data_IF_887229197204
#
_entry.id   IF_887229197204
#
_cell.length_a   1.000
_cell.length_b   1.000
_cell.length_c   1.000
_cell.angle_alpha   90.00
_cell.angle_beta   90.00
_cell.angle_gamma   90.00
#
_symmetry.space_group_name_H-M   'P 1'
#
loop_
_entity.id
_entity.type
_entity.pdbx_description
1 polymer ?
#
# COMPACT_ATOMS: atom_id res chain seq x y z
N UNK A 1 -126.61 203.82 77.98
CA UNK A 1 -126.43 204.85 79.18
C UNK A 1 -125.41 203.72 79.80
N UNK A 2 -124.50 205.18 80.04
CA UNK A 2 -124.74 206.02 81.15
C UNK A 2 -124.88 205.94 82.99
N UNK A 3 -124.41 206.49 83.76
CA UNK A 3 -124.36 207.05 84.94
C UNK A 3 -123.96 205.70 86.40
N UNK A 4 -122.20 205.78 86.66
CA UNK A 4 -121.70 205.96 87.73
C UNK A 4 -122.20 205.71 89.01
N UNK A 5 -121.14 205.52 90.60
CA UNK A 5 -121.08 205.77 91.70
C UNK A 5 -121.54 204.48 92.91
N UNK A 6 -120.68 203.93 93.17
CA UNK A 6 -119.83 204.06 94.26
C UNK A 6 -120.32 203.29 95.59
N UNK A 7 -119.25 202.40 96.16
CA UNK A 7 -119.28 202.01 97.40
C UNK A 7 -119.85 200.78 97.79
N UNK A 8 -119.38 199.82 98.72
CA UNK A 8 -118.56 199.85 100.39
C UNK A 8 -117.43 198.93 100.40
N UNK A 9 -116.55 198.98 101.17
CA UNK A 9 -115.63 197.85 101.59
C UNK A 9 -115.93 196.49 102.45
N UNK A 10 -115.52 195.74 102.80
CA UNK A 10 -114.50 195.36 103.97
C UNK A 10 -113.37 194.23 103.34
N UNK A 11 -112.41 194.26 104.96
CA UNK A 11 -111.46 193.35 104.41
C UNK A 11 -111.39 192.28 105.45
N UNK A 12 -110.56 190.78 105.60
CA UNK A 12 -110.10 190.12 106.13
C UNK A 12 -109.02 189.10 105.22
N UNK A 13 -108.15 188.49 105.18
CA UNK A 13 -106.91 188.29 106.96
C UNK A 13 -106.91 186.89 107.21
N UNK A 14 -106.47 186.27 106.91
CA UNK A 14 -105.66 184.85 107.66
C UNK A 14 -104.45 184.24 106.85
N UNK A 15 -103.58 183.44 107.66
CA UNK A 15 -102.08 183.79 107.90
C UNK A 15 -101.27 182.70 107.32
N UNK A 16 -99.94 183.14 106.92
CA UNK A 16 -98.57 182.95 106.14
C UNK A 16 -98.07 182.03 106.80
N UNK A 17 -98.20 180.68 107.76
CA UNK A 17 -97.44 179.84 108.06
C UNK A 17 -97.33 178.30 107.74
N UNK A 18 -98.15 178.02 106.57
CA UNK A 18 -98.56 177.21 105.39
C UNK A 18 -97.17 176.87 104.75
N UNK A 19 -96.84 178.22 104.01
CA UNK A 19 -95.62 177.98 103.05
C UNK A 19 -94.16 177.16 103.11
N UNK A 20 -93.96 177.74 104.29
CA UNK A 20 -92.94 176.82 104.97
C UNK A 20 -92.88 175.45 105.18
N UNK A 21 -94.03 174.83 105.47
CA UNK A 21 -94.30 173.80 105.48
C UNK A 21 -94.00 172.64 104.01
N UNK A 22 -94.71 173.07 103.28
CA UNK A 22 -94.65 172.64 101.49
C UNK A 22 -93.34 172.82 100.80
N UNK A 23 -92.54 173.72 101.53
CA UNK A 23 -91.76 173.86 100.60
C UNK A 23 -90.10 172.68 101.48
N UNK A 24 -90.51 172.13 102.41
CA UNK A 24 -90.00 171.19 103.22
C UNK A 24 -89.95 169.77 102.70
N UNK A 25 -91.22 169.80 102.46
CA UNK A 25 -91.72 168.23 101.91
C UNK A 25 -91.43 167.98 100.34
N UNK A 26 -90.94 169.41 99.98
CA UNK A 26 -90.92 169.41 98.60
C UNK A 26 -89.26 168.56 98.44
N UNK A 27 -88.35 169.36 99.40
CA UNK A 27 -86.82 168.68 99.32
C UNK A 27 -86.10 167.63 99.32
N UNK A 28 -87.54 167.14 100.76
CA UNK A 28 -87.68 165.42 101.00
C UNK A 28 -87.63 164.78 99.74
N UNK A 29 -89.09 164.85 99.19
CA UNK A 29 -89.23 164.21 97.68
C UNK A 29 -88.13 164.25 97.06
N UNK A 30 -87.20 165.51 96.32
CA UNK A 30 -86.22 165.29 95.82
C UNK A 30 -84.98 164.37 96.25
N UNK A 31 -84.55 164.64 97.56
CA UNK A 31 -83.85 163.63 97.61
C UNK A 31 -83.78 162.52 97.65
N UNK A 32 -85.17 162.39 97.93
CA UNK A 32 -85.58 160.57 97.65
C UNK A 32 -85.90 160.30 96.46
N UNK A 33 -86.34 161.05 95.41
CA UNK A 33 -86.01 160.94 93.97
C UNK A 33 -84.40 160.64 93.65
N UNK A 34 -83.78 161.76 93.76
CA UNK A 34 -82.03 161.40 93.61
C UNK A 34 -81.43 159.98 94.10
N UNK A 35 -81.84 159.69 95.46
CA UNK A 35 -81.38 158.86 96.36
C UNK A 35 -82.38 157.14 95.47
N UNK A 36 -83.73 157.14 95.35
CA UNK A 36 -83.88 155.82 94.34
C UNK A 36 -83.31 156.08 92.81
N UNK A 37 -83.39 157.03 92.26
CA UNK A 37 -82.43 156.78 90.74
C UNK A 37 -80.73 156.78 90.93
N UNK A 38 -80.15 156.80 92.20
CA UNK A 38 -79.00 156.31 92.25
C UNK A 38 -79.00 154.58 92.81
N UNK A 39 -80.01 154.92 93.44
CA UNK A 39 -79.96 152.90 94.06
C UNK A 39 -80.39 152.65 92.40
N UNK A 40 -80.88 152.53 91.79
CA UNK A 40 -81.03 151.68 90.29
C UNK A 40 -80.25 151.81 89.57
N UNK A 41 -79.63 153.00 88.93
CA UNK A 41 -78.24 153.09 88.23
C UNK A 41 -77.40 151.80 89.03
N UNK A 42 -76.77 152.22 90.68
CA UNK A 42 -75.95 151.49 91.21
C UNK A 42 -76.04 149.90 90.56
N UNK A 43 -77.65 149.36 91.02
CA UNK A 43 -77.94 148.15 91.04
C UNK A 43 -77.90 147.60 89.61
N UNK A 44 -78.21 148.50 88.50
CA UNK A 44 -77.72 148.29 87.01
C UNK A 44 -76.44 147.83 86.14
N UNK A 45 -75.56 148.75 87.31
CA UNK A 45 -73.80 148.66 87.36
C UNK A 45 -73.68 147.09 87.88
N UNK A 46 -73.82 147.07 89.19
CA UNK A 46 -73.44 146.14 89.86
C UNK A 46 -74.10 144.73 88.69
N UNK A 47 -75.71 144.67 88.44
CA UNK A 47 -75.82 143.47 87.90
C UNK A 47 -75.69 143.58 86.50
N UNK A 48 -74.87 144.81 85.97
CA UNK A 48 -73.81 144.66 84.76
C UNK A 48 -72.68 143.83 84.98
N UNK A 49 -72.09 144.37 85.44
CA UNK A 49 -70.80 143.57 86.40
C UNK A 49 -70.62 142.23 87.01
N UNK A 50 -72.22 141.44 87.31
CA UNK A 50 -72.15 140.05 87.79
C UNK A 50 -72.54 139.53 86.35
N UNK A 51 -73.16 139.49 85.53
CA UNK A 51 -73.54 139.34 84.46
C UNK A 51 -71.67 139.42 83.37
N UNK A 52 -71.45 140.30 83.84
CA UNK A 52 -70.06 139.87 82.69
C UNK A 52 -69.20 139.04 84.14
N UNK A 53 -69.03 138.96 84.90
CA UNK A 53 -67.92 138.22 85.32
C UNK A 53 -68.79 136.29 85.38
N UNK A 54 -70.49 136.30 85.22
CA UNK A 54 -70.77 135.28 84.71
C UNK A 54 -70.52 134.75 83.23
N UNK A 55 -70.50 135.71 82.38
CA UNK A 55 -70.07 135.29 80.62
C UNK A 55 -68.05 134.93 81.16
N UNK A 56 -67.73 136.01 81.48
CA UNK A 56 -66.58 135.17 81.77
C UNK A 56 -65.77 134.02 82.75
N UNK A 57 -66.73 133.58 83.37
CA UNK A 57 -66.65 131.93 84.42
C UNK A 57 -66.99 131.31 83.25
N UNK A 58 -68.15 131.33 82.57
CA UNK A 58 -68.62 130.41 81.36
C UNK A 58 -67.34 130.30 80.62
N UNK A 59 -66.75 131.10 80.26
CA UNK A 59 -65.98 131.17 78.96
C UNK A 59 -64.49 130.30 79.06
N UNK A 60 -64.23 130.69 81.24
CA UNK A 60 -63.30 129.90 81.42
C UNK A 60 -63.60 128.63 81.87
N UNK A 61 -64.31 128.03 82.09
CA UNK A 61 -65.50 126.82 81.90
C UNK A 61 -65.04 126.10 80.63
N UNK A 62 -65.44 126.98 79.57
CA UNK A 62 -65.49 126.69 78.50
C UNK A 62 -64.44 126.32 77.73
N UNK A 63 -62.82 127.08 78.03
CA UNK A 63 -62.07 126.91 77.58
C UNK A 63 -61.16 125.90 78.25
N UNK A 64 -61.58 125.55 79.54
CA UNK A 64 -60.92 124.77 80.58
C UNK A 64 -61.31 123.46 79.99
N UNK A 65 -62.57 123.22 79.45
CA UNK A 65 -63.30 121.78 78.78
C UNK A 65 -62.66 121.76 77.75
N UNK A 66 -62.26 122.67 76.87
CA UNK A 66 -61.81 122.83 75.22
C UNK A 66 -60.03 122.11 75.99
N UNK A 67 -59.27 122.65 76.90
CA UNK A 67 -58.18 122.46 76.83
C UNK A 67 -58.07 120.89 77.25
N UNK A 68 -58.98 120.37 78.21
CA UNK A 68 -58.77 118.98 78.80
C UNK A 68 -59.12 118.19 77.62
N UNK A 69 -59.90 118.34 76.64
CA UNK A 69 -60.17 117.86 75.15
C UNK A 69 -58.83 117.83 74.57
N UNK A 70 -58.17 119.07 74.14
CA UNK A 70 -57.45 118.77 73.69
C UNK A 70 -56.07 118.44 74.31
N UNK A 71 -55.75 118.13 75.92
CA UNK A 71 -55.05 117.33 76.34
C UNK A 71 -55.07 115.47 76.20
N UNK A 72 -56.65 115.36 76.33
CA UNK A 72 -56.95 114.16 76.03
C UNK A 72 -56.76 113.78 74.83
N UNK A 73 -56.70 114.33 73.32
CA UNK A 73 -56.43 114.06 72.28
C UNK A 73 -54.87 114.27 72.05
N UNK A 74 -53.86 115.37 72.72
CA UNK A 74 -52.82 114.89 72.47
C UNK A 74 -52.29 113.71 73.58
N UNK A 75 -52.76 112.95 74.63
CA UNK A 75 -52.41 112.14 75.18
C UNK A 75 -52.47 110.78 74.37
N UNK A 76 -54.20 110.60 73.82
CA UNK A 76 -54.43 109.54 72.64
C UNK A 76 -53.39 109.56 71.45
N UNK A 77 -52.88 110.85 70.95
CA UNK A 77 -52.00 111.18 69.48
C UNK A 77 -50.78 110.33 70.36
N UNK A 78 -50.11 110.98 71.55
CA UNK A 78 -49.02 110.04 71.90
C UNK A 78 -49.17 108.88 72.24
N UNK A 79 -49.91 108.16 72.76
CA UNK A 79 -50.09 106.51 72.65
C UNK A 79 -50.45 106.14 71.31
N UNK A 80 -50.54 106.48 70.34
CA UNK A 80 -51.02 106.25 68.97
C UNK A 80 -49.65 106.12 68.53
N UNK A 81 -48.43 107.18 68.64
CA UNK A 81 -47.36 107.44 68.04
C UNK A 81 -46.78 106.11 68.44
N UNK A 82 -46.74 106.11 70.17
CA UNK A 82 -46.14 105.35 70.64
C UNK A 82 -46.04 103.74 69.97
N UNK A 83 -47.63 103.37 69.97
CA UNK A 83 -47.94 102.04 69.05
C UNK A 83 -47.14 101.93 67.65
N UNK A 84 -47.49 103.13 67.08
CA UNK A 84 -47.38 102.91 65.53
C UNK A 84 -45.37 102.72 65.62
N UNK A 85 -45.20 103.43 66.78
CA UNK A 85 -43.41 103.10 67.08
C UNK A 85 -43.41 102.03 67.30
N UNK A 86 -43.64 101.13 67.99
CA UNK A 86 -43.70 99.97 68.56
C UNK A 86 -44.05 98.81 67.16
N UNK A 87 -44.85 98.74 66.36
CA UNK A 87 -45.43 98.04 65.45
C UNK A 87 -44.49 98.21 64.21
N UNK A 88 -43.87 99.60 64.22
CA UNK A 88 -42.93 99.59 63.13
C UNK A 88 -41.79 99.26 63.98
N UNK A 89 -40.88 98.97 64.47
CA UNK A 89 -39.98 98.62 65.09
C UNK A 89 -39.97 97.17 65.48
N UNK A 90 -41.34 96.57 65.41
CA UNK A 90 -41.78 94.79 65.47
C UNK A 90 -41.31 94.82 63.66
N UNK A 91 -42.10 95.17 63.07
CA UNK A 91 -41.81 95.21 61.55
C UNK A 91 -40.64 95.08 60.68
N UNK A 92 -39.61 96.03 61.57
CA UNK A 92 -38.44 96.30 60.95
C UNK A 92 -37.22 95.20 61.39
N UNK A 93 -37.75 94.41 62.51
CA UNK A 93 -37.00 93.20 62.88
C UNK A 93 -37.21 92.16 62.34
N UNK A 94 -38.71 91.86 62.02
CA UNK A 94 -39.05 90.74 61.54
C UNK A 94 -38.92 90.80 60.04
N UNK A 95 -38.76 92.03 59.00
CA UNK A 95 -38.06 91.89 57.67
C UNK A 95 -36.75 91.93 57.65
N UNK A 96 -35.71 92.53 59.11
CA UNK A 96 -34.57 91.96 58.97
C UNK A 96 -33.75 90.29 58.69
N UNK A 97 -34.83 89.96 60.01
CA UNK A 97 -34.95 87.94 60.31
C UNK A 97 -35.13 87.93 59.21
N UNK A 98 -36.23 88.28 57.96
CA UNK A 98 -36.54 87.29 56.83
C UNK A 98 -35.11 87.83 55.84
N UNK A 99 -34.53 88.84 55.84
CA UNK A 99 -33.80 89.25 54.79
C UNK A 99 -32.55 88.55 55.31
N UNK A 100 -31.95 87.76 56.23
CA UNK A 100 -30.99 87.26 57.17
C UNK A 100 -31.01 85.45 56.97
N UNK A 101 -32.38 85.10 56.53
CA UNK A 101 -33.12 83.55 56.18
C UNK A 101 -33.01 83.86 54.98
N UNK A 102 -33.35 84.80 54.42
CA UNK A 102 -33.16 84.70 52.52
C UNK A 102 -31.66 85.02 52.20
N UNK A 103 -31.13 84.96 52.91
CA UNK A 103 -29.68 85.12 52.76
C UNK A 103 -28.60 83.65 52.72
N UNK A 104 -28.91 83.41 54.28
CA UNK A 104 -29.02 82.14 54.59
C UNK A 104 -29.72 80.66 53.81
N UNK A 105 -30.65 80.76 53.37
CA UNK A 105 -31.15 79.78 52.02
C UNK A 105 -30.68 80.09 50.62
N UNK A 106 -29.82 81.58 50.40
CA UNK A 106 -29.76 81.59 49.31
C UNK A 106 -27.90 80.96 49.40
N UNK A 107 -27.20 81.41 50.25
CA UNK A 107 -26.04 80.56 50.30
C UNK A 107 -26.12 78.74 50.06
N UNK A 108 -27.34 78.52 51.32
CA UNK A 108 -27.16 76.68 50.99
C UNK A 108 -28.26 76.37 49.37
N UNK A 109 -28.86 77.21 49.04
CA UNK A 109 -28.88 76.71 47.72
C UNK A 109 -27.85 77.23 46.52
N UNK A 110 -26.79 77.84 46.95
CA UNK A 110 -25.45 78.30 45.79
C UNK A 110 -24.30 77.06 46.52
N UNK A 111 -24.85 76.34 47.49
CA UNK A 111 -23.91 75.12 48.15
C UNK A 111 -24.37 74.22 47.20
N UNK A 112 -25.48 73.89 47.41
CA UNK A 112 -26.40 72.32 46.78
C UNK A 112 -26.26 72.70 45.53
N UNK A 113 -26.44 73.76 44.53
CA UNK A 113 -26.06 73.78 42.72
C UNK A 113 -24.65 73.41 42.68
N UNK A 114 -23.44 73.97 43.45
CA UNK A 114 -22.13 73.35 43.54
C UNK A 114 -21.85 71.70 43.55
N UNK A 115 -22.50 71.66 44.53
CA UNK A 115 -22.68 69.87 45.04
C UNK A 115 -23.32 69.33 43.78
N UNK A 116 -24.67 69.26 43.70
CA UNK A 116 -25.30 68.75 42.22
C UNK A 116 -24.07 68.73 41.31
N UNK A 117 -23.24 69.70 40.89
CA UNK A 117 -23.00 69.90 39.53
C UNK A 117 -21.90 69.18 40.37
N UNK A 118 -20.84 69.28 40.91
CA UNK A 118 -19.89 68.42 41.26
C UNK A 118 -20.63 66.42 41.41
N UNK A 119 -21.25 66.45 41.47
CA UNK A 119 -21.64 64.93 42.00
C UNK A 119 -22.26 64.55 40.03
N UNK A 120 -22.74 65.78 39.53
CA UNK A 120 -22.63 64.93 37.70
C UNK A 120 -21.79 65.32 37.55
N UNK A 121 -20.75 66.07 37.34
CA UNK A 121 -19.24 65.63 36.65
C UNK A 121 -18.93 64.13 37.12
N UNK A 122 -19.00 63.93 38.24
CA UNK A 122 -18.48 62.23 39.06
C UNK A 122 -19.35 61.53 37.88
N UNK A 123 -20.74 61.15 38.02
CA UNK A 123 -21.85 60.84 37.33
C UNK A 123 -21.02 60.39 35.53
N UNK A 124 -20.75 61.80 35.25
CA UNK A 124 -20.23 61.89 33.95
C UNK A 124 -18.99 61.30 33.62
N UNK A 125 -17.96 61.15 34.09
CA UNK A 125 -16.77 60.68 34.13
C UNK A 125 -16.99 58.97 35.00
N UNK A 126 -17.88 58.48 36.02
CA UNK A 126 -17.97 57.11 35.68
C UNK A 126 -18.37 56.60 34.43
N UNK A 127 -19.91 57.28 33.84
CA UNK A 127 -20.58 56.96 32.28
C UNK A 127 -19.65 56.93 31.36
N UNK A 128 -18.37 57.64 31.33
CA UNK A 128 -17.09 57.40 30.50
C UNK A 128 -16.34 56.07 30.47
N UNK A 129 -15.84 56.31 31.68
CA UNK A 129 -14.76 55.04 32.52
C UNK A 129 -15.72 53.65 32.06
N UNK A 130 -17.41 53.66 32.66
CA UNK A 130 -17.58 52.44 31.87
C UNK A 130 -17.53 51.86 30.36
N UNK A 131 -18.04 53.43 29.40
CA UNK A 131 -18.35 53.16 27.70
C UNK A 131 -16.85 53.27 27.34
N UNK A 132 -15.80 53.26 27.94
CA UNK A 132 -14.54 52.83 27.64
C UNK A 132 -13.65 51.37 28.25
N UNK A 133 -14.63 51.32 29.38
CA UNK A 133 -14.32 49.37 30.00
C UNK A 133 -15.16 48.19 28.82
N UNK A 134 -16.20 48.65 28.55
CA UNK A 134 -17.59 48.09 27.80
C UNK A 134 -16.82 48.05 26.20
N UNK A 135 -16.03 49.25 25.51
CA UNK A 135 -15.23 48.77 24.19
C UNK A 135 -13.97 48.21 24.58
N UNK A 136 -13.21 47.82 25.73
CA UNK A 136 -12.13 47.11 25.97
C UNK A 136 -12.79 45.73 26.36
N UNK A 137 -13.68 45.31 26.92
CA UNK A 137 -14.80 44.27 26.94
C UNK A 137 -15.26 43.74 25.50
N UNK A 138 -15.38 44.41 24.71
CA UNK A 138 -15.72 44.08 23.15
C UNK A 138 -14.49 43.32 22.29
N UNK A 139 -13.72 44.67 22.28
CA UNK A 139 -12.25 44.26 21.85
C UNK A 139 -11.48 42.97 22.35
N UNK A 140 -11.74 42.95 23.99
CA UNK A 140 -11.10 41.47 24.45
C UNK A 140 -12.46 40.15 23.85
N UNK A 141 -13.14 40.23 23.63
CA UNK A 141 -13.93 39.09 23.39
C UNK A 141 -13.75 38.61 21.73
N UNK A 142 -13.85 39.99 21.03
CA UNK A 142 -13.00 39.36 19.56
C UNK A 142 -11.90 38.48 20.02
N UNK A 143 -11.48 39.10 20.04
CA UNK A 143 -9.94 38.63 20.07
C UNK A 143 -10.34 37.55 20.85
N UNK A 144 -10.75 36.75 22.03
CA UNK A 144 -10.81 35.59 22.13
C UNK A 144 -11.72 34.61 21.31
N UNK A 145 -12.53 35.46 20.53
CA UNK A 145 -13.26 34.62 19.65
C UNK A 145 -12.11 34.04 18.59
N UNK A 146 -11.47 34.91 17.94
CA UNK A 146 -10.29 34.67 17.29
C UNK A 146 -9.31 33.18 17.44
N UNK A 147 -9.03 33.62 18.91
CA UNK A 147 -8.10 32.56 19.61
C UNK A 147 -8.72 30.99 20.03
N UNK A 148 -9.91 30.89 19.78
CA UNK A 148 -10.89 30.00 19.84
C UNK A 148 -11.02 29.00 18.35
N UNK A 149 -11.32 30.09 17.47
CA UNK A 149 -10.67 29.60 15.92
C UNK A 149 -9.30 29.10 15.95
N UNK A 150 -8.32 29.74 16.20
CA UNK A 150 -6.86 29.53 15.79
C UNK A 150 -6.82 28.03 16.92
N UNK A 151 -7.38 27.67 18.00
CA UNK A 151 -7.18 26.77 18.70
C UNK A 151 -7.79 25.67 17.97
N UNK A 152 -8.92 26.00 17.63
CA UNK A 152 -9.78 24.62 17.00
C UNK A 152 -8.95 24.06 15.59
N UNK A 153 -8.31 25.18 14.98
CA UNK A 153 -7.62 24.76 13.76
C UNK A 153 -6.46 24.08 14.23
N UNK A 154 -5.98 24.47 15.21
CA UNK A 154 -4.48 23.36 15.60
C UNK A 154 -4.80 22.22 16.34
N UNK A 155 -6.31 21.99 16.63
CA UNK A 155 -6.54 20.56 17.33
C UNK A 155 -7.39 19.82 16.03
N UNK A 156 -7.44 20.49 14.91
CA UNK A 156 -7.90 19.68 13.53
C UNK A 156 -6.35 18.98 12.75
N UNK A 157 -5.67 20.28 13.08
CA UNK A 157 -4.11 19.91 12.64
C UNK A 157 -3.15 18.74 13.31
N UNK A 158 -3.81 18.62 14.73
CA UNK A 158 -2.70 17.60 15.76
C UNK A 158 -3.57 16.51 15.50
N UNK A 159 -4.85 16.19 15.00
CA UNK A 159 -5.76 14.75 14.80
C UNK A 159 -4.92 14.76 13.12
N UNK A 160 -5.02 15.46 12.05
CA UNK A 160 -4.39 15.08 10.89
C UNK A 160 -3.28 14.18 11.47
N UNK A 161 -2.24 15.37 12.45
CA UNK A 161 -1.02 14.77 12.28
C UNK A 161 -0.88 13.35 13.07
N UNK A 162 -1.64 12.74 13.91
CA UNK A 162 -1.54 12.03 14.98
C UNK A 162 -2.19 10.62 13.50
N UNK A 163 -3.08 10.98 12.44
CA UNK A 163 -3.57 9.64 11.75
C UNK A 163 -2.47 9.61 11.15
N UNK A 164 -1.94 10.55 10.48
CA UNK A 164 -0.05 10.27 9.52
C UNK A 164 0.89 9.69 10.35
N UNK A 165 0.85 9.61 11.18
CA UNK A 165 1.71 9.51 12.43
C UNK A 165 1.53 7.47 12.35
N UNK A 166 0.33 7.39 12.36
CA UNK A 166 -0.16 6.16 12.58
C UNK A 166 0.14 5.23 11.17
N UNK A 167 -0.47 6.17 9.81
CA UNK A 167 -0.16 5.34 8.95
C UNK A 167 1.26 4.96 8.59
N UNK A 168 1.81 6.09 8.95
CA UNK A 168 3.35 5.90 8.40
C UNK A 168 4.26 4.95 9.34
N UNK A 169 3.55 5.12 10.47
CA UNK A 169 3.93 3.58 11.49
C UNK A 169 3.86 2.36 11.21
N UNK A 170 2.46 2.06 10.42
CA UNK A 170 1.83 0.71 10.00
C UNK A 170 2.49 0.21 8.35
N UNK A 171 3.12 1.65 7.93
CA UNK A 171 3.90 1.49 6.09
C UNK A 171 5.45 0.97 7.22
N UNK A 172 5.88 1.14 7.51
CA UNK A 172 7.08 1.24 8.51
C UNK A 172 7.19 -0.83 8.71
N UNK A 173 5.81 -0.83 9.21
CA UNK A 173 5.51 -2.45 10.06
C UNK A 173 5.94 -3.69 8.81
N UNK A 174 4.88 -2.79 7.91
CA UNK A 174 4.75 -3.33 6.27
C UNK A 174 6.10 -3.85 5.96
N UNK A 175 7.12 -2.89 5.78
CA UNK A 175 8.14 -2.80 4.95
C UNK A 175 8.94 -3.72 5.73
N UNK A 176 9.32 -3.24 7.15
CA UNK A 176 10.50 -4.30 8.10
C UNK A 176 9.67 -5.98 7.56
N UNK A 177 8.40 -5.99 7.38
CA UNK A 177 7.82 -7.47 6.98
C UNK A 177 8.81 -7.87 5.84
N UNK A 178 8.44 -6.97 4.94
CA UNK A 178 8.50 -7.34 3.56
C UNK A 178 10.14 -7.35 3.11
N UNK A 179 10.79 -6.48 4.28
CA UNK A 179 12.85 -6.89 4.12
C UNK A 179 13.09 -8.11 4.81
N UNK A 180 12.41 -8.86 5.99
CA UNK A 180 12.89 -9.76 6.76
C UNK A 180 12.38 -10.83 5.92
N UNK A 181 11.21 -11.32 5.24
CA UNK A 181 10.66 -11.72 4.02
C UNK A 181 12.08 -11.85 2.72
N UNK A 182 12.56 -10.88 2.18
CA UNK A 182 13.67 -10.74 0.99
C UNK A 182 14.65 -11.39 1.82
N UNK A 183 15.39 -10.95 3.40
CA UNK A 183 16.19 -11.59 4.03
C UNK A 183 16.29 -13.09 4.32
N UNK A 184 15.14 -14.04 4.15
CA UNK A 184 14.49 -15.21 4.40
C UNK A 184 15.22 -15.71 2.81
N UNK A 185 14.68 -14.88 1.75
CA UNK A 185 14.64 -15.92 0.29
C UNK A 185 15.93 -15.59 0.35
N UNK A 186 16.37 -14.66 0.65
CA UNK A 186 18.03 -14.21 0.27
C UNK A 186 19.07 -15.59 0.58
N UNK A 187 18.68 -16.06 2.17
CA UNK A 187 19.53 -16.27 2.80
C UNK A 187 19.05 -18.37 1.91
N UNK A 188 17.95 -18.10 1.83
CA UNK A 188 17.47 -19.84 0.96
C UNK A 188 18.13 -19.86 -0.14
N UNK A 189 18.21 -18.79 -1.03
CA UNK A 189 18.85 -18.71 -2.21
C UNK A 189 20.50 -18.93 -2.23
N UNK A 190 21.68 -18.55 -0.92
CA UNK A 190 22.55 -18.52 -0.87
C UNK A 190 22.86 -20.29 -0.58
N UNK A 191 21.75 -20.63 0.57
CA UNK A 191 22.12 -22.21 0.92
C UNK A 191 21.68 -23.10 -0.55
N UNK A 192 21.12 -22.59 -1.29
CA UNK A 192 20.57 -23.02 -2.17
C UNK A 192 22.51 -23.46 -3.34
N UNK A 193 22.27 -22.42 -3.70
CA UNK A 193 23.72 -21.97 -4.17
C UNK A 193 24.78 -22.35 -3.77
N UNK A 194 25.09 -22.82 -2.30
CA UNK A 194 26.21 -23.59 -1.67
C UNK A 194 25.71 -24.92 -1.73
N UNK A 195 24.76 -25.28 -1.89
CA UNK A 195 24.06 -27.02 -2.80
C UNK A 195 24.36 -27.37 -4.13
N UNK A 196 24.28 -26.55 -4.72
CA UNK A 196 24.63 -26.81 -6.10
C UNK A 196 26.32 -26.22 -6.60
N UNK A 197 26.99 -25.95 -5.78
CA UNK A 197 28.30 -26.04 -5.83
C UNK A 197 28.83 -26.91 -5.35
N UNK A 198 28.38 -27.37 -4.26
CA UNK A 198 28.55 -28.95 -3.87
C UNK A 198 28.70 -29.81 -4.68
N UNK A 199 27.00 -30.03 -4.97
CA UNK A 199 26.83 -31.27 -6.16
C UNK A 199 27.66 -30.83 -7.21
N UNK A 200 28.13 -29.82 -7.93
CA UNK A 200 28.68 -29.17 -9.26
C UNK A 200 30.58 -30.00 -8.91
N UNK A 201 30.93 -29.71 -7.57
CA UNK A 201 32.08 -29.84 -6.86
C UNK A 201 32.08 -31.91 -6.77
N UNK A 202 31.41 -32.36 -6.46
CA UNK A 202 30.63 -33.98 -6.56
C UNK A 202 30.49 -34.86 -7.92
N UNK A 203 30.11 -33.86 -8.88
CA UNK A 203 30.13 -34.64 -10.18
C UNK A 203 31.03 -34.36 -11.16
N UNK A 204 32.03 -33.07 -10.88
CA UNK A 204 32.97 -32.90 -11.28
C UNK A 204 34.34 -34.30 -11.22
N UNK A 205 33.78 -34.48 -9.60
CA UNK A 205 34.92 -35.84 -9.40
C UNK A 205 34.71 -36.90 -9.83
N UNK A 206 33.21 -37.04 -9.84
CA UNK A 206 32.99 -38.14 -10.48
C UNK A 206 33.34 -38.18 -12.52
N UNK A 207 33.15 -37.29 -12.84
CA UNK A 207 33.77 -37.47 -14.13
C UNK A 207 35.20 -37.27 -14.74
N UNK A 208 36.22 -36.83 -13.55
CA UNK A 208 37.51 -37.16 -13.41
C UNK A 208 37.90 -38.69 -13.10
N UNK A 209 37.35 -39.08 -12.34
CA UNK A 209 37.03 -40.93 -11.98
C UNK A 209 36.50 -41.78 -13.24
N UNK A 210 35.81 -41.19 -13.93
CA UNK A 210 34.89 -41.69 -15.39
C UNK A 210 36.20 -41.78 -16.20
N UNK A 211 36.56 -40.48 -16.68
CA UNK A 211 37.71 -40.59 -17.38
C UNK A 211 38.80 -41.09 -16.80
N UNK A 212 39.01 -41.52 -16.26
CA UNK A 212 40.57 -41.79 -15.52
C UNK A 212 40.10 -43.73 -15.81
N UNK A 213 38.62 -44.02 -15.55
CA UNK A 213 38.58 -45.21 -15.66
C UNK A 213 38.42 -45.53 -17.93
N UNK A 214 37.90 -44.20 -18.07
CA UNK A 214 38.01 -44.70 -19.68
C UNK A 214 38.66 -44.74 -20.11
N UNK A 215 40.25 -43.98 -20.10
CA UNK A 215 41.51 -44.04 -20.66
C UNK A 215 42.16 -45.28 -19.88
N UNK A 216 41.89 -45.84 -19.00
CA UNK A 216 42.47 -47.10 -18.29
C UNK A 216 41.64 -48.53 -19.28
N UNK A 217 40.29 -48.34 -19.65
CA UNK A 217 39.45 -49.56 -20.78
C UNK A 217 40.76 -48.68 -21.84
N UNK A 218 40.81 -48.40 -22.45
CA UNK A 218 41.03 -47.64 -23.94
C UNK A 218 42.54 -48.11 -24.14
N UNK A 219 43.47 -48.09 -23.12
CA UNK A 219 44.87 -48.71 -23.29
C UNK A 219 44.88 -50.01 -22.71
N UNK A 220 43.80 -50.99 -22.09
CA UNK A 220 43.35 -51.73 -22.19
C UNK A 220 42.93 -52.60 -23.52
N UNK A 221 42.33 -52.19 -24.52
CA UNK A 221 41.83 -52.17 -25.56
C UNK A 221 42.51 -52.67 -26.56
N UNK A 222 43.64 -51.30 -26.31
CA UNK A 222 45.01 -51.14 -27.79
C UNK A 222 45.48 -52.61 -27.28
N UNK A 223 46.33 -52.69 -25.94
CA UNK A 223 46.79 -53.61 -25.83
C UNK A 223 46.22 -55.34 -26.00
N UNK A 224 45.02 -55.57 -25.62
CA UNK A 224 44.48 -56.76 -25.98
C UNK A 224 44.46 -56.39 -27.83
N UNK A 225 44.17 -55.76 -28.58
CA UNK A 225 43.91 -55.71 -29.94
C UNK A 225 45.48 -55.85 -30.75
N UNK A 226 46.65 -55.36 -29.96
CA UNK A 226 47.85 -55.22 -30.38
C UNK A 226 47.99 -57.15 -30.18
N UNK A 227 47.04 -57.35 -28.96
CA UNK A 227 48.06 -59.00 -28.74
C UNK A 227 47.44 -60.12 -29.63
N UNK A 228 45.78 -59.65 -30.19
CA UNK A 228 45.41 -60.52 -30.96
C UNK A 228 46.11 -60.33 -32.47
N UNK A 229 46.29 -59.21 -32.95
CA UNK A 229 47.13 -58.83 -34.16
C UNK A 229 48.24 -59.64 -34.04
N UNK A 230 49.45 -59.87 -32.96
CA UNK A 230 50.46 -61.11 -32.89
C UNK A 230 50.21 -61.66 -33.47
N UNK A 231 49.09 -62.54 -32.41
CA UNK A 231 48.42 -64.03 -32.69
C UNK A 231 48.26 -64.43 -33.53
N UNK A 232 47.34 -63.62 -34.79
CA UNK A 232 47.03 -63.46 -36.26
C UNK A 232 48.17 -63.85 -37.11
N UNK A 233 49.40 -63.19 -36.54
CA UNK A 233 50.62 -63.42 -37.57
C UNK A 233 51.15 -64.57 -37.42
N UNK A 234 51.38 -64.99 -35.92
CA UNK A 234 51.72 -66.49 -35.29
C UNK A 234 51.00 -67.47 -36.00
N UNK A 235 49.76 -67.24 -35.82
CA UNK A 235 48.63 -68.67 -36.33
C UNK A 235 48.85 -68.61 -37.91
N UNK A 236 48.94 -67.64 -38.78
CA UNK A 236 49.18 -67.37 -40.28
C UNK A 236 50.72 -68.12 -40.43
N UNK A 237 51.11 -67.40 -39.85
CA UNK A 237 52.81 -68.49 -40.05
C UNK A 237 52.69 -69.67 -39.89
N UNK A 238 51.90 -70.70 -38.88
CA UNK A 238 51.74 -71.78 -38.78
C UNK A 238 50.95 -72.70 -39.71
N UNK A 239 50.02 -72.14 -39.72
CA UNK A 239 49.34 -72.50 -41.08
C UNK A 239 49.88 -72.93 -42.22
N UNK A 240 50.36 -71.44 -42.70
CA UNK A 240 51.28 -71.55 -43.89
C UNK A 240 52.11 -72.76 -44.29
N UNK A 241 52.79 -73.22 -43.37
CA UNK A 241 53.94 -73.94 -42.96
C UNK A 241 53.74 -75.36 -43.06
N UNK A 242 52.25 -75.98 -42.68
CA UNK A 242 51.31 -77.15 -42.15
C UNK A 242 50.86 -77.62 -44.00
N UNK A 243 50.32 -76.53 -44.91
CA UNK A 243 50.05 -76.59 -45.83
C UNK A 243 50.85 -76.92 -46.47
N UNK A 244 52.61 -76.22 -46.77
CA UNK A 244 53.12 -76.51 -47.48
C UNK A 244 53.93 -78.11 -47.18
N UNK A 245 53.96 -78.93 -45.85
CA UNK A 245 54.16 -80.33 -45.28
C UNK A 245 53.62 -80.97 -46.17
N UNK A 246 51.74 -80.65 -46.16
CA UNK A 246 51.38 -81.57 -46.66
C UNK A 246 51.36 -81.64 -48.30
N UNK A 247 51.62 -80.37 -49.07
CA UNK A 247 51.70 -80.92 -50.66
C UNK A 247 52.88 -81.24 -51.06
N UNK A 248 54.04 -81.62 -50.07
CA UNK A 248 55.14 -82.25 -50.83
C UNK A 248 54.99 -83.79 -50.35
N UNK A 249 54.16 -84.58 -49.77
CA UNK A 249 54.05 -85.65 -49.20
C UNK A 249 53.05 -86.55 -50.47
N UNK A 250 52.24 -85.49 -50.46
CA UNK A 250 51.32 -85.59 -51.81
C UNK A 250 51.97 -86.09 -52.83
N UNK A 251 52.64 -85.03 -53.52
CA UNK A 251 53.46 -84.82 -54.63
C UNK A 251 54.48 -86.44 -54.44
N UNK A 252 55.33 -86.57 -53.64
CA UNK A 252 56.43 -87.47 -53.39
C UNK A 252 55.47 -89.24 -53.81
N UNK A 253 53.98 -89.04 -53.63
CA UNK A 253 53.44 -90.75 -53.39
C UNK A 253 52.83 -90.57 -55.05
N UNK A 254 52.34 -89.69 -55.17
CA UNK A 254 51.83 -89.49 -56.38
C UNK A 254 53.18 -90.07 -57.51
N UNK A 255 53.86 -89.23 -57.35
CA UNK A 255 55.43 -89.87 -58.18
C UNK A 255 55.56 -91.36 -58.60
N UNK A 256 55.74 -91.90 -57.01
CA UNK A 256 55.72 -93.45 -57.36
C UNK A 256 54.77 -94.57 -57.50
N UNK A 257 53.77 -94.24 -57.90
CA UNK A 257 52.35 -94.67 -58.13
C UNK A 257 52.94 -94.19 -59.52
N UNK A 258 52.64 -93.23 -60.15
CA UNK A 258 52.77 -93.17 -61.25
C UNK A 258 54.19 -93.59 -62.34
N UNK A 259 55.12 -94.04 -61.54
CA UNK A 259 56.79 -94.14 -62.12
C UNK A 259 56.25 -96.32 -62.11
N UNK A 260 55.58 -96.87 -61.47
CA UNK A 260 55.20 -98.64 -61.55
C UNK A 260 54.29 -98.67 -62.21
N UNK A 261 52.83 -98.10 -62.57
CA UNK A 261 51.50 -98.23 -63.24
C UNK A 261 51.77 -97.87 -64.66
N UNK A 262 53.07 -96.52 -65.07
CA UNK A 262 53.06 -95.94 -66.28
C UNK A 262 53.31 -96.30 -67.58
N UNK A 263 54.28 -97.54 -67.62
CA UNK A 263 54.87 -98.00 -68.95
C UNK A 263 53.60 -99.57 -69.24
N UNK A 264 52.55 -99.35 -69.02
CA UNK A 264 51.10 -100.28 -69.70
C UNK A 264 50.24 -99.64 -70.86
N UNK A 265 50.16 -100.35 -71.68
CA UNK A 265 49.53 -100.26 -72.74
C UNK A 265 47.39 -100.04 -72.15
N UNK A 266 47.33 -100.33 -71.01
CA UNK A 266 46.04 -100.36 -71.09
C UNK A 266 45.22 -99.21 -70.39
N UNK A 267 46.70 -98.61 -69.22
CA UNK A 267 46.40 -97.26 -68.34
C UNK A 267 46.59 -96.10 -68.68
N UNK A 268 45.59 -95.01 -68.76
CA UNK A 268 45.90 -93.82 -69.38
C UNK A 268 46.41 -93.02 -67.86
N UNK A 269 47.49 -92.15 -67.83
CA UNK A 269 47.48 -91.11 -66.65
C UNK A 269 46.90 -89.63 -66.90
N UNK A 270 45.97 -88.67 -66.36
CA UNK A 270 46.10 -87.75 -66.72
C UNK A 270 45.48 -87.18 -65.59
N UNK A 271 46.79 -86.38 -65.13
CA UNK A 271 47.02 -85.40 -64.73
C UNK A 271 47.44 -86.10 -62.97
N UNK A 272 46.47 -86.32 -62.00
CA UNK A 272 46.32 -86.69 -61.05
C UNK A 272 45.75 -88.27 -60.83
N UNK A 273 45.18 -88.92 -62.17
CA UNK A 273 44.69 -89.53 -62.45
C UNK A 273 44.66 -91.26 -62.97
N UNK A 274 44.42 -92.29 -62.61
CA UNK A 274 44.46 -93.43 -63.60
C UNK A 274 43.44 -93.77 -64.21
N UNK A 275 43.30 -93.73 -65.58
CA UNK A 275 42.29 -94.18 -66.39
C UNK A 275 41.80 -95.34 -66.71
N UNK A 276 41.35 -96.03 -66.51
CA UNK A 276 41.34 -97.54 -67.23
C UNK A 276 39.78 -97.31 -68.05
N UNK A 277 39.77 -98.43 -69.15
CA UNK A 277 38.62 -97.94 -70.05
C UNK A 277 37.84 -98.99 -69.75
N UNK A 278 36.86 -99.12 -69.81
CA UNK A 278 35.56 -99.45 -69.34
C UNK A 278 35.34 -101.35 -69.85
N UNK A 279 35.57 -101.61 -71.25
CA UNK A 279 35.77 -102.56 -71.99
C UNK A 279 36.67 -103.96 -71.22
N UNK A 280 37.98 -103.06 -70.82
CA UNK A 280 39.32 -104.21 -70.55
C UNK A 280 39.12 -105.02 -68.63
N UNK A 281 37.97 -103.55 -68.00
CA UNK A 281 37.41 -103.99 -66.37
C UNK A 281 36.07 -105.16 -67.04
N UNK A 282 35.39 -104.72 -67.44
CA UNK A 282 33.88 -104.95 -67.32
C UNK A 282 33.33 -105.43 -68.91
N UNK A 283 32.12 -106.46 -68.42
CA UNK A 283 31.53 -106.90 -70.02
C UNK A 283 30.80 -105.67 -70.44
N UNK A 284 30.63 -105.75 -71.79
CA UNK A 284 29.68 -105.06 -72.28
C UNK A 284 28.31 -105.08 -71.54
N UNK A 285 27.61 -103.45 -71.50
CA UNK A 285 26.70 -103.51 -70.54
C UNK A 285 26.34 -104.05 -69.27
N UNK A 286 27.65 -104.11 -68.91
CA UNK A 286 27.96 -104.97 -67.41
C UNK A 286 28.23 -104.05 -66.37
N UNK A 287 27.66 -104.51 -65.35
CA UNK A 287 28.99 -103.93 -63.98
C UNK A 287 29.95 -105.19 -63.39
N UNK A 288 29.60 -106.36 -63.77
CA UNK A 288 30.28 -107.29 -63.12
C UNK A 288 31.92 -107.44 -63.73
N UNK A 289 32.78 -107.47 -62.81
CA UNK A 289 34.59 -107.42 -63.44
C UNK A 289 34.72 -109.09 -64.48
N UNK A 290 35.27 -108.52 -65.48
CA UNK A 290 35.68 -109.34 -66.47
C UNK A 290 36.89 -109.94 -65.85
N UNK A 291 37.32 -111.41 -66.17
CA UNK A 291 38.53 -111.93 -65.83
C UNK A 291 40.60 -111.13 -66.36
N UNK A 292 40.24 -110.27 -67.13
CA UNK A 292 41.37 -109.60 -67.51
C UNK A 292 40.93 -108.38 -66.81
N UNK A 293 40.05 -107.58 -66.38
CA UNK A 293 39.93 -106.46 -65.07
C UNK A 293 40.56 -106.90 -63.60
N UNK A 294 39.85 -108.00 -63.35
CA UNK A 294 40.28 -108.51 -62.23
C UNK A 294 41.70 -109.14 -62.19
N UNK A 295 42.22 -109.11 -63.54
CA UNK A 295 43.73 -109.31 -63.08
C UNK A 295 44.52 -108.29 -63.18
N UNK A 296 43.95 -106.75 -63.82
CA UNK A 296 44.86 -105.50 -63.69
C UNK A 296 44.29 -104.97 -62.25
N UNK A 297 43.42 -104.97 -61.87
CA UNK A 297 42.73 -104.82 -60.43
C UNK A 297 43.63 -105.46 -59.54
N UNK A 298 43.98 -106.31 -59.51
CA UNK A 298 44.73 -107.34 -58.44
C UNK A 298 46.04 -106.83 -58.60
N UNK A 299 46.76 -106.32 -59.83
CA UNK A 299 47.82 -106.03 -59.77
C UNK A 299 48.06 -104.27 -58.83
N UNK A 300 46.96 -103.43 -59.78
CA UNK A 300 47.09 -102.12 -58.84
C UNK A 300 46.72 -102.14 -57.25
N UNK A 301 45.64 -103.07 -56.71
CA UNK A 301 45.60 -102.98 -55.40
C UNK A 301 46.62 -103.71 -54.64
N UNK A 302 47.57 -104.68 -55.31
CA UNK A 302 49.19 -104.36 -54.66
C UNK A 302 49.96 -103.59 -54.46
N UNK A 303 50.50 -102.92 -55.26
CA UNK A 303 50.93 -101.73 -55.69
C UNK A 303 50.70 -100.29 -55.38
N UNK A 304 49.41 -100.36 -55.08
CA UNK A 304 48.47 -99.50 -54.21
C UNK A 304 49.14 -99.48 -52.34
N UNK A 305 48.84 -101.10 -51.84
CA UNK A 305 48.49 -101.24 -50.90
C UNK A 305 50.01 -101.41 -50.35
N UNK A 306 51.31 -101.50 -50.90
CA UNK A 306 52.92 -101.76 -50.92
C UNK A 306 53.07 -100.22 -50.75
N UNK A 307 53.02 -99.54 -51.41
CA UNK A 307 53.00 -97.97 -51.42
C UNK A 307 52.68 -97.17 -50.17
N UNK A 308 51.24 -97.55 -50.35
CA UNK A 308 50.72 -96.90 -48.78
C UNK A 308 51.01 -97.28 -47.33
N UNK A 309 51.99 -98.31 -47.32
CA UNK A 309 53.04 -98.49 -45.73
C UNK A 309 53.66 -97.65 -45.66
N UNK A 310 54.01 -96.78 -46.68
CA UNK A 310 55.53 -94.99 -46.49
C UNK A 310 54.64 -94.14 -46.22
N UNK A 311 52.82 -94.34 -46.28
CA UNK A 311 52.27 -93.05 -46.01
C UNK A 311 52.36 -93.04 -44.09
N UNK A 312 52.50 -92.15 -43.78
CA UNK A 312 52.43 -91.70 -42.31
C UNK A 312 50.85 -91.07 -42.01
N UNK A 313 50.08 -92.02 -40.50
CA UNK A 313 48.87 -92.08 -40.59
C UNK A 313 48.12 -90.82 -39.36
N UNK A 314 49.14 -89.93 -39.73
CA UNK A 314 48.61 -88.24 -39.55
C UNK A 314 48.15 -87.86 -40.87
N UNK A 315 48.11 -88.52 -42.14
CA UNK A 315 47.99 -88.00 -43.39
C UNK A 315 46.72 -88.92 -43.76
N UNK A 316 45.02 -88.10 -43.42
CA UNK A 316 44.03 -88.63 -44.18
C UNK A 316 43.70 -88.81 -45.80
N UNK A 317 43.90 -89.69 -46.11
CA UNK A 317 44.68 -89.91 -47.47
C UNK A 317 43.07 -90.64 -48.01
N UNK A 318 42.21 -90.74 -49.18
CA UNK A 318 41.46 -91.75 -49.57
C UNK A 318 41.80 -92.04 -51.04
N UNK A 319 41.74 -93.80 -51.71
CA UNK A 319 41.44 -93.38 -53.16
C UNK A 319 40.21 -93.22 -53.39
N UNK A 320 40.09 -92.39 -54.21
CA UNK A 320 38.23 -92.37 -54.63
C UNK A 320 38.37 -92.57 -56.77
N UNK A 321 37.45 -93.83 -56.22
CA UNK A 321 37.20 -94.81 -57.45
C UNK A 321 36.07 -93.91 -58.39
N UNK A 322 36.31 -93.34 -59.26
CA UNK A 322 35.42 -92.00 -60.11
C UNK A 322 34.55 -93.24 -61.61
N UNK A 323 33.62 -93.88 -61.59
CA UNK A 323 33.03 -94.32 -62.99
C UNK A 323 32.19 -93.35 -63.57
N UNK A 324 32.41 -93.58 -64.81
CA UNK A 324 31.82 -92.51 -65.87
C UNK A 324 31.10 -93.89 -66.94
N UNK A 325 29.92 -93.08 -67.36
CA UNK A 325 29.69 -93.69 -68.51
C UNK A 325 29.88 -92.66 -70.09
N UNK A 326 29.54 -93.31 -71.11
CA UNK A 326 29.56 -92.47 -72.72
C UNK A 326 27.73 -91.77 -72.17
N UNK A 327 27.12 -90.75 -72.71
CA UNK A 327 26.41 -90.03 -73.28
C UNK A 327 24.60 -90.76 -73.58
N UNK A 328 25.54 -92.03 -74.71
CA UNK A 328 24.29 -92.79 -74.52
C UNK A 328 23.30 -93.20 -73.86
N UNK A 329 21.69 -92.95 -73.80
CA UNK A 329 21.20 -93.32 -72.23
C UNK A 329 21.00 -94.96 -72.36
N UNK A 330 21.45 -95.75 -71.04
CA UNK A 330 21.11 -96.79 -70.05
C UNK A 330 19.82 -96.43 -69.80
N UNK A 331 18.69 -97.27 -70.10
CA UNK A 331 17.33 -97.28 -69.58
C UNK A 331 16.99 -99.58 -68.88
N UNK A 332 17.41 -100.17 -68.07
CA UNK A 332 17.04 -101.34 -67.76
C UNK A 332 16.89 -101.53 -66.22
N UNK A 333 15.98 -102.47 -65.58
CA UNK A 333 15.56 -102.66 -64.93
C UNK A 333 16.54 -103.19 -63.79
N UNK A 334 18.05 -103.09 -63.86
CA UNK A 334 18.88 -103.99 -63.56
C UNK A 334 19.67 -101.72 -63.22
N UNK A 335 19.62 -101.04 -64.49
CA UNK A 335 20.61 -99.70 -64.06
C UNK A 335 19.46 -98.86 -64.97
N UNK A 336 18.43 -98.38 -64.34
CA UNK A 336 17.92 -96.92 -64.91
C UNK A 336 18.18 -96.00 -65.74
N UNK A 337 19.85 -95.47 -65.39
CA UNK A 337 20.30 -94.45 -65.96
C UNK A 337 21.48 -94.81 -66.41
N UNK A 338 22.49 -93.73 -66.26
CA UNK A 338 23.76 -93.46 -66.43
C UNK A 338 24.47 -93.74 -64.91
N UNK A 339 23.41 -92.73 -64.02
CA UNK A 339 24.20 -92.70 -62.65
C UNK A 339 24.72 -94.10 -62.39
N UNK A 340 22.99 -94.81 -62.20
CA UNK A 340 23.28 -96.41 -61.42
C UNK A 340 24.24 -97.37 -62.27
N UNK A 341 24.36 -97.13 -63.62
CA UNK A 341 25.74 -97.90 -64.20
C UNK A 341 27.30 -97.61 -64.03
N UNK A 342 27.45 -95.96 -63.80
CA UNK A 342 28.73 -95.97 -63.13
C UNK A 342 28.99 -95.85 -62.13
N UNK A 343 27.84 -95.18 -61.22
CA UNK A 343 28.27 -95.93 -59.77
C UNK A 343 27.92 -97.08 -58.87
N UNK A 344 27.40 -98.02 -59.62
CA UNK A 344 27.69 -99.49 -59.57
C UNK A 344 29.25 -99.90 -60.20
N UNK A 345 29.90 -99.87 -61.64
CA UNK A 345 30.78 -99.80 -62.32
C UNK A 345 32.77 -99.48 -60.24
N UNK A 346 31.51 -98.03 -60.20
CA UNK A 346 33.19 -97.67 -59.41
C UNK A 346 32.84 -98.71 -58.37
N UNK A 347 31.49 -99.32 -57.27
CA UNK A 347 31.47 -99.98 -56.36
C UNK A 347 32.36 -101.51 -56.83
N UNK A 348 31.78 -102.02 -57.46
CA UNK A 348 32.61 -103.42 -57.21
C UNK A 348 34.05 -103.23 -57.84
N UNK A 349 34.48 -101.82 -58.55
CA UNK A 349 35.86 -101.88 -58.05
C UNK A 349 36.47 -102.05 -56.92
N UNK A 350 35.50 -100.92 -56.19
CA UNK A 350 35.97 -100.96 -54.59
C UNK A 350 35.88 -102.24 -54.08
N UNK A 351 35.07 -102.77 -54.19
CA UNK A 351 34.82 -103.89 -53.52
C UNK A 351 35.86 -104.87 -53.68
N UNK A 352 36.54 -105.19 -55.02
CA UNK A 352 36.95 -105.93 -56.10
C UNK A 352 38.59 -105.74 -55.51
N UNK A 353 38.82 -104.30 -54.87
CA UNK A 353 40.33 -103.91 -54.22
C UNK A 353 39.77 -104.39 -52.87
N UNK A 354 38.89 -103.87 -51.95
CA UNK A 354 38.87 -104.89 -50.68
C UNK A 354 39.34 -106.27 -50.52
N UNK A 355 38.79 -106.90 -51.39
CA UNK A 355 38.94 -108.37 -51.36
C UNK A 355 40.64 -108.59 -52.22
N UNK A 356 41.50 -107.46 -52.54
CA UNK A 356 42.19 -107.96 -52.70
C UNK A 356 43.65 -107.19 -51.71
N UNK A 357 42.62 -106.17 -50.39
CA UNK A 357 43.34 -106.05 -49.24
C UNK A 357 43.72 -105.06 -49.44
N UNK A 358 43.05 -103.93 -49.93
CA UNK A 358 43.15 -102.75 -49.83
C UNK A 358 42.25 -102.01 -48.30
N UNK A 359 42.49 -101.04 -47.77
CA UNK A 359 41.72 -100.70 -46.53
C UNK A 359 40.54 -100.10 -46.69
N UNK A 360 39.28 -100.40 -46.55
CA UNK A 360 37.68 -100.29 -47.19
C UNK A 360 37.79 -98.52 -46.53
N UNK A 361 37.92 -97.75 -45.47
CA UNK A 361 38.28 -96.66 -45.11
C UNK A 361 39.00 -95.92 -45.84
N UNK A 362 40.13 -96.11 -46.89
CA UNK A 362 41.01 -95.74 -47.42
C UNK A 362 40.21 -95.38 -48.94
N UNK A 363 38.76 -96.07 -49.19
CA UNK A 363 38.36 -96.44 -50.60
C UNK A 363 36.71 -95.60 -50.32
N UNK A 364 36.65 -94.58 -51.89
CA UNK A 364 35.53 -94.17 -52.10
C UNK A 364 35.10 -94.18 -53.31
N UNK A 365 33.64 -95.15 -53.52
CA UNK A 365 33.41 -94.44 -55.37
C UNK A 365 32.11 -93.78 -55.72
N UNK A 366 32.45 -92.94 -56.80
CA UNK A 366 31.84 -92.28 -57.23
C UNK A 366 30.83 -92.77 -58.45
N UNK A 367 30.21 -91.82 -58.83
CA UNK A 367 29.49 -92.34 -60.06
C UNK A 367 29.03 -91.01 -60.71
N UNK A 368 29.58 -90.48 -62.45
CA UNK A 368 29.24 -88.98 -62.60
C UNK A 368 28.57 -89.28 -63.72
N UNK A 369 28.04 -90.52 -64.00
CA UNK A 369 27.40 -90.71 -65.40
C UNK A 369 28.14 -90.29 -66.57
N UNK A 370 27.05 -89.47 -67.57
CA UNK A 370 28.02 -89.12 -68.61
C UNK A 370 28.59 -87.41 -68.42
N UNK A 371 28.41 -87.04 -67.41
CA UNK A 371 28.35 -85.67 -67.45
C UNK A 371 29.51 -84.98 -66.59
N UNK A 372 30.96 -85.66 -66.96
CA UNK A 372 32.40 -85.82 -67.30
C UNK A 372 32.79 -86.38 -68.36
N UNK A 373 32.49 -86.05 -69.54
CA UNK A 373 33.25 -86.65 -70.97
C UNK A 373 34.85 -86.03 -70.77
N UNK A 374 36.00 -87.00 -70.85
CA UNK A 374 37.20 -86.67 -71.43
C UNK A 374 36.72 -86.29 -73.00
N UNK A 375 36.18 -87.30 -74.21
CA UNK A 375 36.40 -86.61 -74.77
C UNK A 375 34.57 -86.08 -75.55
N UNK A 376 34.78 -85.06 -76.16
CA UNK A 376 32.89 -84.64 -75.47
C UNK A 376 32.67 -84.42 -77.23
N UNK A 377 33.21 -85.74 -78.02
CA UNK A 377 32.79 -85.79 -79.81
C UNK A 377 31.71 -86.86 -79.91
N UNK A 378 31.03 -86.58 -80.74
CA UNK A 378 30.17 -87.99 -80.99
C UNK A 378 30.71 -88.91 -81.82
N UNK A 379 31.44 -89.83 -81.28
CA UNK A 379 31.65 -90.72 -81.99
C UNK A 379 32.44 -92.10 -81.31
N UNK A 380 32.15 -93.12 -81.70
CA UNK A 380 31.96 -94.70 -81.25
C UNK A 380 33.60 -94.74 -80.56
N UNK A 381 34.80 -93.96 -80.63
CA UNK A 381 35.91 -93.82 -80.35
C UNK A 381 35.68 -93.38 -78.88
N UNK A 382 35.23 -91.53 -78.98
CA UNK A 382 34.88 -90.99 -77.88
C UNK A 382 34.13 -91.74 -77.00
N UNK A 383 33.15 -92.57 -77.31
CA UNK A 383 32.14 -92.74 -76.28
C UNK A 383 33.02 -94.39 -75.91
N UNK A 384 33.71 -94.81 -76.24
CA UNK A 384 34.40 -95.78 -75.76
C UNK A 384 35.78 -94.87 -74.62
N UNK A 385 36.33 -93.86 -74.98
CA UNK A 385 37.28 -92.95 -73.80
C UNK A 385 36.17 -92.76 -72.63
N UNK A 386 35.28 -92.25 -72.79
CA UNK A 386 34.18 -91.55 -71.66
C UNK A 386 33.65 -92.61 -70.72
N UNK A 387 33.42 -94.00 -71.37
CA UNK A 387 33.02 -95.02 -70.42
C UNK A 387 34.24 -95.50 -69.95
N UNK A 388 34.78 -95.32 -68.74
CA UNK A 388 36.09 -95.90 -68.00
C UNK A 388 35.75 -95.48 -66.31
N UNK A 389 36.90 -96.06 -65.67
CA UNK A 389 36.85 -95.89 -64.63
C UNK A 389 38.19 -94.97 -63.81
N UNK A 390 38.17 -93.85 -63.42
CA UNK A 390 39.38 -92.97 -63.04
C UNK A 390 39.57 -93.37 -61.38
N UNK A 391 40.50 -93.48 -61.26
CA UNK A 391 41.27 -94.11 -59.81
C UNK A 391 42.25 -92.45 -59.39
N UNK A 392 41.86 -91.95 -58.03
CA UNK A 392 42.74 -90.54 -57.87
C UNK A 392 42.36 -90.70 -56.57
N UNK A 393 44.09 -90.23 -56.07
CA UNK A 393 43.90 -89.58 -54.49
C UNK A 393 43.16 -88.49 -53.66
N UNK A 394 42.50 -88.68 -53.05
CA UNK A 394 41.96 -87.22 -52.55
C UNK A 394 42.31 -87.38 -51.00
N UNK A 395 41.92 -86.29 -50.68
CA UNK A 395 42.26 -85.86 -48.91
C UNK A 395 40.43 -85.90 -48.63
N UNK A 396 40.16 -86.31 -47.01
CA UNK A 396 39.04 -86.04 -46.65
C UNK A 396 39.43 -84.43 -45.68
#
# INVERSE_FOLDING_TARGET
MALARRQRNNQDIWPGFVDALATLLMVIIFLLMIFVVSQLYLNEELIGRDRALDRLNSRIDELSSTLALEREANEDLRTNIERLSADLRASLAKRDALQAELSDLRSENTSLRADVAGAQGAVDKVAKELEDAYKVIEASQEKIGLQLQEIAALENRVESLRALEEELKNDLAQKDLTLDEEREKLVESQAEVALLNKRLKELNAQIASLNEVLEASEARDEAAQAQIADLGKRLNVALASKVQELARYRSEFFGRLREILGNRQDIQIVGDRFVFQSEVLFDQGSAELGTAGKFQLAQFARTLTEISTEIPDSIDWILRVDGHTDKVPIATARFPSNWELSTARAIEVVKYLIERGVPSDRLAATGFGDNQPLDPRDTPAAYQRNRRIEMKLDQL
#
